data_IF_785828222084
#
_entry.id   IF_785828222084
#
_cell.length_a   1.000
_cell.length_b   1.000
_cell.length_c   1.000
_cell.angle_alpha   90.00
_cell.angle_beta   90.00
_cell.angle_gamma   90.00
#
_symmetry.space_group_name_H-M   'P 1'
#
loop_
_entity.id
_entity.type
_entity.pdbx_description
1 polymer ?
#
# COMPACT_ATOMS: atom_id res chain seq x y z
N UNK A 1 8.00 -11.52 -5.48
CA UNK A 1 8.73 -10.91 -6.50
C UNK A 1 8.33 -9.29 -6.17
N UNK A 2 9.01 -8.25 -6.99
CA UNK A 2 9.27 -7.00 -7.20
C UNK A 2 8.80 -6.66 -8.50
N UNK A 3 8.07 -6.48 -8.93
CA UNK A 3 7.56 -5.72 -10.55
C UNK A 3 7.77 -4.13 -10.14
N UNK A 4 8.47 -3.40 -11.30
CA UNK A 4 8.53 -2.28 -11.58
C UNK A 4 7.75 -1.84 -12.56
N UNK A 5 7.31 -0.65 -12.51
CA UNK A 5 6.55 -0.49 -13.76
C UNK A 5 7.08 0.94 -14.61
N UNK A 6 6.91 0.94 -15.48
CA UNK A 6 7.44 2.28 -15.83
C UNK A 6 6.80 3.56 -15.52
N UNK A 7 5.73 3.42 -15.53
CA UNK A 7 4.38 4.54 -14.70
C UNK A 7 4.79 4.66 -13.22
N UNK A 8 5.15 5.44 -12.42
CA UNK A 8 4.94 4.91 -10.50
C UNK A 8 4.17 4.41 -9.93
N UNK A 9 4.37 3.15 -9.71
CA UNK A 9 4.20 1.89 -9.67
C UNK A 9 5.11 0.77 -8.84
N UNK A 10 4.45 0.38 -7.75
CA UNK A 10 5.53 -0.62 -7.17
C UNK A 10 3.98 -1.51 -6.32
N UNK A 11 4.46 -2.60 -6.89
CA UNK A 11 3.72 -3.89 -6.63
C UNK A 11 4.39 -5.15 -6.53
N UNK A 12 4.15 -5.67 -5.25
CA UNK A 12 5.09 -7.09 -4.85
C UNK A 12 4.07 -7.83 -3.98
N UNK A 13 4.85 -9.45 -3.77
CA UNK A 13 4.13 -10.04 -3.17
C UNK A 13 5.70 -10.52 -1.67
N UNK A 14 4.78 -10.22 -0.41
CA UNK A 14 5.93 -9.94 0.42
C UNK A 14 5.41 -11.37 1.26
N UNK A 15 6.36 -12.60 1.69
CA UNK A 15 5.91 -13.85 3.07
C UNK A 15 6.52 -13.15 3.99
N UNK A 16 6.17 -13.40 5.07
CA UNK A 16 6.68 -13.11 6.50
C UNK A 16 6.47 -14.51 7.20
N UNK A 17 7.11 -15.04 8.20
CA UNK A 17 7.18 -16.14 8.81
C UNK A 17 7.75 -15.63 10.14
N UNK A 18 6.90 -15.75 11.30
CA UNK A 18 7.62 -15.82 12.99
C UNK A 18 7.83 -16.88 13.23
N UNK A 19 9.40 -16.81 13.23
CA UNK A 19 10.20 -17.95 13.74
C UNK A 19 9.76 -18.41 15.54
N UNK A 20 9.78 -17.09 16.27
CA UNK A 20 8.98 -17.35 17.88
C UNK A 20 8.25 -17.99 17.99
N UNK A 21 8.29 -19.30 18.93
CA UNK A 21 7.85 -19.92 19.10
C UNK A 21 6.70 -19.48 20.68
N UNK A 22 7.36 -18.47 21.40
CA UNK A 22 6.68 -17.83 22.49
C UNK A 22 5.77 -16.63 22.52
N UNK A 23 5.93 -15.64 21.63
CA UNK A 23 5.37 -14.37 21.35
C UNK A 23 5.43 -13.87 20.03
N UNK A 24 4.12 -13.37 19.91
CA UNK A 24 3.97 -12.41 18.51
C UNK A 24 4.64 -11.61 18.45
N UNK A 25 5.18 -11.42 16.94
CA UNK A 25 6.40 -10.34 16.74
C UNK A 25 5.62 -9.51 16.03
N UNK A 26 6.18 -8.19 16.41
CA UNK A 26 5.83 -7.18 15.19
C UNK A 26 6.83 -7.46 13.77
N UNK A 27 6.17 -7.11 12.60
CA UNK A 27 6.98 -7.53 11.21
C UNK A 27 6.94 -6.02 10.26
N UNK A 28 7.90 -5.86 10.16
CA UNK A 28 7.91 -4.41 9.44
C UNK A 28 8.33 -5.09 7.90
N UNK A 29 7.68 -4.32 6.87
CA UNK A 29 8.33 -4.90 5.74
C UNK A 29 8.26 -3.39 4.83
N UNK A 30 9.59 -2.88 4.45
CA UNK A 30 9.33 -1.32 3.63
C UNK A 30 9.91 -1.59 1.90
N UNK A 31 9.29 -1.31 0.98
CA UNK A 31 9.64 -1.04 -0.04
C UNK A 31 9.60 0.09 -0.90
N UNK A 32 10.36 0.92 -1.41
CA UNK A 32 10.61 2.33 -1.51
C UNK A 32 11.36 1.89 -3.08
N UNK A 33 10.78 2.89 -4.15
CA UNK A 33 11.37 3.46 -5.73
C UNK A 33 11.65 4.90 -5.72
N UNK A 34 12.80 5.17 -6.76
CA UNK A 34 12.90 6.56 -6.92
C UNK A 34 11.86 6.82 -8.59
N UNK A 35 11.42 7.56 -8.42
CA UNK A 35 10.38 8.34 -9.41
C UNK A 35 11.44 8.74 -10.46
N UNK A 36 10.55 8.54 -11.67
CA UNK A 36 11.65 9.07 -12.51
C UNK A 36 10.36 10.41 -13.01
N UNK A 37 10.43 11.29 -12.45
CA UNK A 37 9.71 12.70 -12.50
C UNK A 37 9.19 13.35 -11.48
N UNK A 38 8.17 14.41 -11.35
CA UNK A 38 7.52 15.43 -10.49
C UNK A 38 6.30 15.14 -11.27
N UNK A 39 5.14 14.49 -10.07
CA UNK A 39 4.22 14.10 -9.95
C UNK A 39 3.89 16.04 -9.00
N UNK A 40 2.99 16.29 -9.61
CA UNK A 40 2.19 17.97 -8.96
C UNK A 40 0.86 17.07 -7.38
N UNK A 41 0.81 18.05 -6.35
CA UNK A 41 -0.15 17.57 -5.32
C UNK A 41 -1.42 17.54 -5.76
N UNK A 42 -2.41 16.33 -5.93
CA UNK A 42 -3.48 16.25 -6.53
C UNK A 42 -3.24 15.60 -7.98
N UNK A 43 -2.67 14.98 -8.05
CA UNK A 43 -2.35 13.95 -9.06
C UNK A 43 -2.97 12.23 -8.15
N UNK A 44 -3.88 11.95 -9.37
CA UNK A 44 -4.53 10.45 -8.98
C UNK A 44 -3.42 9.06 -8.36
N UNK A 45 -4.15 8.94 -7.17
CA UNK A 45 -3.33 7.75 -6.58
C UNK A 45 -4.26 6.27 -6.13
N UNK A 46 -3.78 5.55 -6.38
CA UNK A 46 -4.46 4.39 -5.78
C UNK A 46 -3.23 2.90 -4.90
N UNK A 47 -4.13 2.27 -4.16
CA UNK A 47 -3.56 1.56 -3.84
C UNK A 47 -4.16 0.44 -3.19
N UNK A 48 -4.14 -1.05 -3.59
CA UNK A 48 -4.43 -2.01 -3.31
C UNK A 48 -3.51 -3.17 -1.69
N UNK A 49 -4.24 -3.67 -1.43
CA UNK A 49 -3.60 -4.66 -0.75
C UNK A 49 -4.06 -6.21 -0.47
N UNK A 50 -3.92 -7.28 -0.35
CA UNK A 50 -4.03 -8.55 -0.47
C UNK A 50 -3.62 -9.36 0.89
N UNK A 51 -3.99 -9.66 2.44
CA UNK A 51 -3.44 -10.25 2.97
C UNK A 51 -3.57 -11.64 3.46
N UNK A 52 -2.55 -12.12 3.70
CA UNK A 52 -3.39 -13.69 4.36
C UNK A 52 -2.30 -14.06 5.33
N UNK A 53 -3.14 -14.98 6.19
CA UNK A 53 -2.46 -15.24 7.44
C UNK A 53 -2.67 -16.79 7.36
N UNK A 54 -1.88 -17.55 7.77
CA UNK A 54 -1.97 -19.15 8.06
C UNK A 54 -1.50 -19.17 9.08
N UNK A 55 -2.05 -20.49 9.46
CA UNK A 55 -1.42 -21.55 10.78
C UNK A 55 -1.17 -22.01 10.26
N UNK A 56 0.79 -21.74 10.29
CA UNK A 56 1.74 -23.13 10.36
C UNK A 56 2.12 -24.06 11.38
N UNK A 57 1.98 -23.50 12.14
CA UNK A 57 2.38 -24.62 13.47
C UNK A 57 1.21 -25.29 13.94
N UNK A 58 0.02 -25.36 13.27
CA UNK A 58 -0.88 -26.60 13.59
C UNK A 58 -1.26 -26.81 15.25
N UNK A 59 -0.54 -25.33 15.66
CA UNK A 59 -2.01 -25.21 16.99
C UNK A 59 -3.47 -24.82 17.22
N UNK A 60 -4.07 -24.72 15.58
CA UNK A 60 -5.11 -24.47 15.58
C UNK A 60 -6.29 -22.74 15.45
N UNK A 61 -4.61 -22.08 15.41
CA UNK A 61 -5.21 -20.59 15.02
C UNK A 61 -3.85 -19.75 14.45
N UNK A 62 -4.17 -19.12 13.70
CA UNK A 62 -2.66 -17.96 13.17
C UNK A 62 -3.54 -16.58 13.15
N UNK A 63 -2.86 -15.84 14.27
CA UNK A 63 -3.30 -14.25 13.74
C UNK A 63 -2.67 -13.18 13.49
N UNK A 64 -2.81 -12.61 12.23
CA UNK A 64 -2.10 -11.36 11.66
C UNK A 64 -2.95 -9.99 12.56
N UNK A 65 -2.16 -9.15 12.72
CA UNK A 65 -3.31 -7.87 13.52
C UNK A 65 -1.93 -6.50 13.48
N UNK A 66 -3.01 -5.41 13.50
CA UNK A 66 -2.14 -3.89 13.81
C UNK A 66 -1.62 -3.82 15.22
N UNK A 67 -0.24 -2.99 15.11
CA UNK A 67 0.37 -2.56 16.53
C UNK A 67 -0.40 -1.41 16.22
N UNK A 68 -0.88 -1.26 17.80
CA UNK A 68 -1.61 -0.30 18.45
C UNK A 68 -1.13 1.26 17.80
N UNK A 69 -2.06 1.91 17.26
CA UNK A 69 -1.67 3.06 16.31
C UNK A 69 -1.56 3.42 15.32
N UNK A 70 -1.44 1.80 14.41
CA UNK A 70 -0.62 2.12 12.84
C UNK A 70 -1.44 0.91 11.67
N UNK A 71 -1.11 1.47 10.60
CA UNK A 71 -2.36 0.07 10.29
C UNK A 71 -1.00 -0.62 9.40
N UNK A 72 -1.83 -1.90 9.03
CA UNK A 72 -0.86 -2.93 8.82
C UNK A 72 -0.36 -2.57 6.98
N UNK A 73 -0.84 -1.59 6.23
CA UNK A 73 -0.29 -1.01 4.87
C UNK A 73 -0.91 0.26 4.90
N UNK A 74 0.68 1.05 4.91
CA UNK A 74 0.48 2.49 4.67
C UNK A 74 1.43 2.98 3.01
N UNK A 75 0.76 3.57 2.37
CA UNK A 75 1.43 3.81 1.28
C UNK A 75 2.67 5.52 1.70
N UNK A 76 3.76 5.44 1.59
CA UNK A 76 4.51 6.67 1.34
C UNK A 76 4.54 7.39 -0.20
N UNK A 77 4.64 8.57 0.29
CA UNK A 77 5.58 9.38 -0.71
C UNK A 77 6.69 10.62 -0.32
N UNK A 78 7.68 10.30 -1.08
CA UNK A 78 9.40 10.79 -0.48
C UNK A 78 9.43 10.56 0.62
N UNK A 79 9.08 9.04 1.15
CA UNK A 79 9.15 8.66 2.50
C UNK A 79 8.39 9.02 3.91
N UNK A 80 7.24 9.92 3.45
CA UNK A 80 6.51 9.92 4.69
C UNK A 80 5.56 9.63 4.39
N UNK A 81 4.70 8.72 5.30
CA UNK A 81 3.28 8.50 5.35
C UNK A 81 2.06 9.15 5.30
N UNK A 82 1.02 8.40 4.33
CA UNK A 82 0.07 9.41 3.72
C UNK A 82 -0.99 8.70 4.53
N UNK A 83 -0.96 9.52 5.85
CA UNK A 83 -2.73 9.11 6.61
C UNK A 83 -3.37 10.18 6.68
N UNK A 84 -4.40 9.83 6.66
CA UNK A 84 -5.03 8.53 6.42
C UNK A 84 -5.64 7.45 5.11
N UNK A 85 -5.00 8.96 3.92
CA UNK A 85 -5.34 9.02 2.80
C UNK A 85 -4.91 7.60 1.93
N UNK A 86 -3.62 7.00 2.39
CA UNK A 86 -3.27 5.74 1.74
C UNK A 86 -2.48 5.10 3.04
N UNK A 87 -3.87 4.63 3.87
CA UNK A 87 -3.52 3.46 4.62
C UNK A 87 -4.76 2.37 4.66
N UNK A 88 -4.50 1.00 4.41
CA UNK A 88 -5.25 0.10 4.67
C UNK A 88 -5.25 -0.70 5.84
N UNK A 89 -6.75 -1.50 5.71
CA UNK A 89 -6.53 -2.11 7.35
C UNK A 89 -5.97 -1.67 9.03
N UNK A 90 -6.88 -0.18 9.28
CA UNK A 90 -6.07 0.68 9.94
C UNK A 90 -6.41 -0.14 11.68
N UNK A 91 -6.42 0.68 12.47
CA UNK A 91 -5.42 -0.16 13.57
C UNK A 91 -6.97 -0.90 14.41
N UNK A 92 -6.63 -1.37 14.96
CA UNK A 92 -7.70 -2.86 15.51
C UNK A 92 -7.68 -3.09 14.34
N UNK A 93 -7.39 -3.63 13.02
CA UNK A 93 -7.59 -4.89 12.33
C UNK A 93 -7.08 -6.10 12.69
N UNK A 94 -7.76 -7.32 12.51
CA UNK A 94 -7.53 -8.34 13.32
C UNK A 94 -8.01 -9.19 11.91
N UNK A 95 -7.18 -10.25 11.37
CA UNK A 95 -7.56 -11.20 10.57
C UNK A 95 -7.12 -12.34 11.23
N UNK A 96 -8.07 -13.62 11.18
CA UNK A 96 -7.77 -15.09 12.71
C UNK A 96 -8.33 -16.20 11.12
N UNK A 97 -6.84 -16.71 10.73
CA UNK A 97 -7.40 -18.69 10.33
C UNK A 97 -7.70 -19.15 11.68
N UNK A 98 -8.33 -19.76 11.64
CA UNK A 98 -8.83 -20.93 12.90
C UNK A 98 -8.93 -22.41 12.21
N UNK A 99 -8.33 -23.55 13.01
CA UNK A 99 -8.13 -24.52 12.70
C UNK A 99 -6.93 -25.35 11.97
N UNK A 100 -6.35 -26.02 12.34
CA UNK A 100 -5.11 -26.96 12.31
C UNK A 100 -4.77 -26.63 10.25
N UNK A 101 -3.51 -25.79 10.31
CA UNK A 101 -3.38 -25.78 9.06
C UNK A 101 -4.25 -24.72 7.97
N UNK A 102 -4.93 -23.94 9.14
CA UNK A 102 -5.91 -22.95 7.97
C UNK A 102 -5.46 -22.01 7.84
N UNK A 103 -6.50 -21.16 6.72
CA UNK A 103 -6.07 -19.74 6.14
C UNK A 103 -6.70 -18.96 5.97
N UNK A 104 -6.49 -17.53 6.39
CA UNK A 104 -7.27 -16.81 6.27
C UNK A 104 -7.12 -15.62 5.29
N UNK A 105 -8.17 -15.09 4.64
CA UNK A 105 -7.57 -13.71 3.78
C UNK A 105 -8.62 -12.46 3.64
N UNK A 106 -7.77 -11.16 3.38
CA UNK A 106 -8.37 -10.03 3.42
C UNK A 106 -7.86 -9.32 2.21
N UNK A 107 -8.98 -8.76 1.44
CA UNK A 107 -8.16 -7.43 0.39
C UNK A 107 -8.96 -6.26 1.15
N UNK A 108 -8.62 -5.22 0.79
CA UNK A 108 -8.28 -3.64 0.70
C UNK A 108 -7.73 -2.76 -0.12
N UNK A 109 -8.75 -1.51 -0.58
CA UNK A 109 -8.22 -0.93 -1.39
C UNK A 109 -8.55 0.44 -1.49
N UNK A 110 -7.55 1.67 -1.67
CA UNK A 110 -8.27 3.16 -2.00
C UNK A 110 -7.69 3.70 -2.74
N UNK A 111 -8.45 4.96 -3.47
CA UNK A 111 -8.43 5.96 -4.36
C UNK A 111 -8.55 6.83 -4.38
N UNK A 112 -7.48 7.90 -4.14
CA UNK A 112 -7.41 9.40 -3.88
C UNK A 112 -6.72 10.27 -4.75
N UNK A 113 -6.48 11.51 -4.31
CA UNK A 113 -5.60 12.08 -4.84
C UNK A 113 -4.44 12.38 -3.95
N UNK A 114 -2.87 12.73 -4.48
CA UNK A 114 -2.05 13.22 -3.57
C UNK A 114 -2.34 14.62 -3.06
N UNK A 115 -1.94 14.22 -1.55
CA UNK A 115 -1.89 15.77 -0.63
C UNK A 115 -1.17 16.30 -1.17
N UNK A 116 0.53 15.84 -1.55
CA UNK A 116 1.37 16.39 -1.61
C UNK A 116 2.03 16.18 -3.17
N UNK A 117 3.07 16.77 -3.42
CA UNK A 117 3.68 16.48 -4.57
C UNK A 117 4.36 15.13 -4.74
N UNK A 118 4.55 14.16 -5.45
CA UNK A 118 5.84 13.64 -5.42
C UNK A 118 7.08 13.97 -6.09
N UNK A 119 8.26 13.83 -5.63
CA UNK A 119 9.42 14.57 -6.25
C UNK A 119 10.55 13.47 -6.25
N UNK A 120 10.39 12.63 -5.77
CA UNK A 120 11.58 11.37 -5.15
C UNK A 120 11.46 9.87 -5.31
N UNK A 121 10.32 9.65 -4.21
CA UNK A 121 10.46 8.61 -3.78
C UNK A 121 8.91 7.92 -3.88
N UNK A 122 8.16 7.03 -4.02
CA UNK A 122 7.07 6.62 -3.77
C UNK A 122 7.41 4.57 -3.14
N UNK A 123 6.49 4.39 -2.06
CA UNK A 123 6.62 3.64 -1.33
C UNK A 123 5.69 3.17 -0.31
N UNK A 124 5.82 1.48 -0.34
CA UNK A 124 4.91 0.65 0.76
C UNK A 124 5.39 0.08 2.05
N UNK A 125 4.90 0.80 2.74
CA UNK A 125 5.19 -0.16 4.48
C UNK A 125 4.11 -0.80 4.76
N UNK A 126 4.29 -2.44 4.79
CA UNK A 126 3.68 -3.54 5.88
C UNK A 126 4.39 -3.57 7.20
N UNK A 127 3.23 -3.05 8.38
CA UNK A 127 3.91 -3.06 9.52
C UNK A 127 2.59 -4.09 10.44
N UNK A 128 2.94 -5.00 10.89
CA UNK A 128 1.61 -6.22 11.38
C UNK A 128 2.43 -7.13 12.63
N UNK A 129 1.44 -7.26 13.83
CA UNK A 129 2.20 -8.47 14.27
C UNK A 129 1.59 -9.90 14.09
N UNK A 130 1.80 -10.89 14.07
CA UNK A 130 2.35 -12.01 14.61
C UNK A 130 1.65 -12.84 15.47
N UNK A 131 1.55 -14.07 15.33
CA UNK A 131 1.51 -14.96 16.45
C UNK A 131 2.71 -15.73 15.82
N UNK A 132 3.05 -16.68 17.24
CA UNK A 132 4.23 -17.52 16.83
C UNK A 132 4.30 -19.04 16.26
N UNK A 133 4.69 -19.18 15.85
CA UNK A 133 5.31 -20.22 14.16
C UNK A 133 3.96 -19.62 13.21
N UNK A 134 3.76 -19.03 13.06
CA UNK A 134 2.81 -19.15 11.60
C UNK A 134 3.24 -17.73 10.21
N UNK A 135 2.82 -17.86 9.92
CA UNK A 135 2.83 -17.68 8.38
C UNK A 135 2.16 -16.25 7.92
N UNK A 136 2.09 -15.19 7.15
CA UNK A 136 1.95 -13.98 6.45
C UNK A 136 2.14 -14.15 5.71
N UNK A 137 1.80 -13.50 4.70
CA UNK A 137 1.80 -12.99 3.40
C UNK A 137 0.89 -11.69 2.98
N UNK A 138 1.48 -10.94 2.47
CA UNK A 138 1.10 -9.32 1.29
C UNK A 138 1.36 -9.40 -0.39
N UNK A 139 0.73 -8.99 -1.18
CA UNK A 139 0.48 -8.91 -2.30
C UNK A 139 -0.07 -7.39 -2.21
N UNK A 140 1.07 -6.52 -2.58
CA UNK A 140 0.48 -4.91 -2.58
C UNK A 140 0.75 -4.86 -3.68
N UNK A 141 -0.11 -3.35 -4.14
CA UNK A 141 0.27 -2.55 -4.92
C UNK A 141 0.51 -0.95 -4.17
N UNK A 142 1.15 -0.29 -5.09
CA UNK A 142 0.23 1.87 -5.08
C UNK A 142 0.98 2.40 -6.29
N UNK A 143 0.17 2.88 -6.85
CA UNK A 143 0.38 3.38 -7.77
C UNK A 143 0.21 5.20 -7.77
N UNK A 144 0.83 6.32 -8.52
CA UNK A 144 0.12 7.16 -8.39
C UNK A 144 0.36 7.75 -10.33
N UNK A 145 -0.90 8.40 -10.46
CA UNK A 145 -0.88 8.78 -12.14
C UNK A 145 -0.80 10.25 -12.48
N UNK A 146 -0.44 11.05 -12.82
CA UNK A 146 -0.15 12.18 -13.00
C UNK A 146 -1.38 12.54 -13.99
N UNK A 147 -2.55 14.03 -13.51
CA UNK A 147 -3.50 14.38 -14.30
C UNK A 147 -2.97 14.48 -15.94
N UNK A 148 -4.45 13.70 -16.83
CA UNK A 148 -3.90 13.12 -18.00
C UNK A 148 -3.79 15.07 -18.20
N UNK A 149 -2.53 15.34 -19.09
CA UNK A 149 -2.28 16.45 -19.58
C UNK A 149 -3.22 16.82 -20.80
N UNK A 150 -4.64 16.34 -20.51
CA UNK A 150 -5.49 16.63 -22.00
C UNK A 150 -6.04 17.96 -20.94
N UNK A 151 -6.37 18.23 -19.21
CA UNK A 151 -7.01 19.12 -18.90
C UNK A 151 -6.15 20.61 -19.14
N UNK A 152 -4.76 20.12 -19.44
CA UNK A 152 -3.95 21.71 -19.60
C UNK A 152 -4.43 21.93 -21.24
N UNK A 153 -4.48 20.91 -21.76
CA UNK A 153 -4.52 21.41 -23.50
C UNK A 153 -5.62 21.58 -23.81
N UNK A 154 -7.14 20.97 -23.01
CA UNK A 154 -8.33 22.08 -22.77
C UNK A 154 -8.36 23.25 -23.00
N UNK A 155 -7.81 23.76 -21.66
CA UNK A 155 -7.51 24.84 -21.42
C UNK A 155 -6.28 25.60 -22.11
N UNK A 156 -5.87 25.71 -22.82
CA UNK A 156 -5.11 25.98 -23.91
C UNK A 156 -5.80 26.39 -24.65
N UNK A 157 -6.44 25.27 -25.61
CA UNK A 157 -7.49 24.86 -26.40
C UNK A 157 -8.78 25.65 -26.76
N UNK A 158 -8.91 26.10 -24.87
CA UNK A 158 -10.26 27.17 -25.10
C UNK A 158 -9.98 28.97 -25.16
N UNK A 159 -8.38 28.85 -24.16
CA UNK A 159 -7.77 30.07 -24.46
C UNK A 159 -7.43 30.49 -25.99
N UNK A 160 -7.08 29.57 -26.33
CA UNK A 160 -7.09 30.34 -27.79
C UNK A 160 -7.86 29.89 -28.67
N UNK A 161 -8.97 29.60 -28.35
CA UNK A 161 -10.29 29.89 -28.92
C UNK A 161 -11.24 31.12 -28.71
N UNK A 162 -11.00 31.85 -27.50
CA UNK A 162 -11.12 33.10 -26.79
C UNK A 162 -10.44 34.36 -27.66
N UNK A 163 -8.94 33.83 -27.75
CA UNK A 163 -7.89 35.33 -28.76
C UNK A 163 -8.42 35.12 -30.29
N UNK A 164 -8.74 34.25 -30.78
CA UNK A 164 -9.50 33.94 -31.89
C UNK A 164 -10.67 35.24 -32.01
N UNK A 165 -11.96 35.12 -31.86
CA UNK A 165 -12.72 35.79 -31.25
C UNK A 165 -12.75 38.09 -31.01
N UNK A 166 -11.33 37.69 -31.03
CA UNK A 166 -10.94 39.54 -31.19
C UNK A 166 -10.42 39.74 -32.42
#
# INVERSE_FOLDING_TARGET
NLSLDPDPGIAGVIGLTNNNMTMAQPMTFNVSMATIGYYPAGSFMTGSSAITVTDANFDGSGTMSTQTGVAIYTALIDGAPLIPSGELFPDSYSLTATGLGAANSANSSFTSTTPVALASSMGINHLFMLTPGDNATANSTFFVVPEPATLSLLGVGVLALLRRRK
#
